data_IF_273110746610
#
_entry.id   IF_273110746610
#
_cell.length_a   1.000
_cell.length_b   1.000
_cell.length_c   1.000
_cell.angle_alpha   90.00
_cell.angle_beta   90.00
_cell.angle_gamma   90.00
#
_symmetry.space_group_name_H-M   'P 1'
#
loop_
_entity.id
_entity.type
_entity.pdbx_description
1 polymer ?
#
# COMPACT_ATOMS: atom_id res chain seq x y z
N UNK A 1 8.08 -33.44 3.54
CA UNK A 1 8.42 -32.88 4.56
C UNK A 1 9.27 -31.99 3.86
N UNK A 2 8.98 -30.74 4.25
CA UNK A 2 8.29 -30.18 5.21
C UNK A 2 8.00 -28.57 4.68
N UNK A 3 6.70 -27.98 4.41
CA UNK A 3 6.13 -26.91 4.15
C UNK A 3 6.27 -26.04 5.19
N UNK A 4 7.38 -25.07 5.02
CA UNK A 4 7.76 -24.19 6.18
C UNK A 4 6.19 -22.96 6.03
N UNK A 5 5.91 -23.05 7.42
CA UNK A 5 4.74 -22.36 7.62
C UNK A 5 5.44 -21.21 8.24
N UNK A 6 5.71 -20.40 7.25
CA UNK A 6 5.96 -19.06 7.51
C UNK A 6 5.32 -18.34 8.53
N UNK A 7 5.47 -18.52 9.53
CA UNK A 7 4.96 -17.57 10.78
C UNK A 7 5.29 -15.97 10.49
N UNK A 8 3.98 -15.69 9.79
CA UNK A 8 4.58 -14.31 9.74
C UNK A 8 3.98 -13.41 10.81
N UNK A 9 5.24 -12.94 11.58
CA UNK A 9 5.03 -12.15 12.64
C UNK A 9 3.56 -11.14 12.34
N UNK A 10 3.02 -11.21 13.13
CA UNK A 10 1.51 -10.35 12.95
C UNK A 10 1.90 -8.74 12.52
N UNK A 11 2.93 -8.30 13.08
CA UNK A 11 3.51 -7.00 12.71
C UNK A 11 4.06 -7.23 11.04
N UNK A 12 3.80 -7.85 10.01
CA UNK A 12 3.38 -7.79 8.77
C UNK A 12 3.15 -8.37 8.10
N UNK A 13 1.45 -8.63 8.69
CA UNK A 13 -0.07 -9.30 7.95
C UNK A 13 -0.25 -7.74 7.89
N UNK A 14 -1.03 -7.71 6.51
CA UNK A 14 -1.85 -6.82 5.78
C UNK A 14 -2.82 -5.77 6.68
N UNK A 15 -3.44 -6.25 7.67
CA UNK A 15 -4.08 -6.05 8.45
C UNK A 15 -3.14 -4.85 9.55
N UNK A 16 -2.28 -5.41 9.81
CA UNK A 16 -1.16 -4.57 10.45
C UNK A 16 -0.76 -3.47 9.59
N UNK A 17 -0.01 -3.67 8.00
CA UNK A 17 0.54 -2.79 7.30
C UNK A 17 -0.84 -1.49 6.91
N UNK A 18 -2.36 -2.21 6.81
CA UNK A 18 -2.73 -1.35 6.91
C UNK A 18 -3.29 -0.41 7.70
N UNK A 19 -3.15 -0.80 8.91
CA UNK A 19 -3.70 0.14 10.45
C UNK A 19 -2.54 1.01 10.47
N UNK A 20 -0.91 0.91 10.01
CA UNK A 20 0.26 1.72 10.27
C UNK A 20 0.09 2.41 8.84
N UNK A 21 -0.58 2.44 7.31
CA UNK A 21 -0.86 3.09 6.78
C UNK A 21 -1.95 4.42 7.08
N UNK A 22 -3.11 4.10 8.00
CA UNK A 22 -3.49 4.72 8.97
C UNK A 22 -3.28 5.61 9.78
N UNK A 23 -2.15 6.00 10.50
CA UNK A 23 -1.74 6.37 11.55
C UNK A 23 -0.43 6.26 12.14
N UNK A 24 0.27 5.47 11.14
CA UNK A 24 2.00 5.30 12.13
C UNK A 24 2.77 5.75 11.93
N UNK A 25 3.38 5.93 12.37
CA UNK A 25 4.10 6.93 12.84
C UNK A 25 5.82 6.03 12.26
N UNK A 26 6.83 6.82 11.46
CA UNK A 26 8.26 6.16 11.32
C UNK A 26 8.88 5.59 12.72
N UNK A 27 9.21 4.04 13.15
CA UNK A 27 10.12 3.72 11.72
C UNK A 27 9.23 2.61 11.31
N UNK A 28 7.79 2.42 11.86
CA UNK A 28 6.98 0.98 11.93
C UNK A 28 6.10 1.34 10.49
N UNK A 29 5.90 2.39 9.88
CA UNK A 29 5.28 2.79 8.56
C UNK A 29 6.61 2.14 7.69
N UNK A 30 7.60 3.01 7.84
CA UNK A 30 7.81 2.22 6.69
C UNK A 30 8.29 0.83 6.75
N UNK A 31 8.46 0.18 7.46
CA UNK A 31 8.71 -1.49 7.67
C UNK A 31 6.99 -1.99 6.83
N UNK A 32 6.08 -0.81 7.57
CA UNK A 32 4.89 -1.70 6.70
C UNK A 32 5.25 -1.64 5.70
N UNK A 33 5.03 -0.46 4.46
CA UNK A 33 5.37 -0.28 3.47
C UNK A 33 6.24 -0.97 2.66
N UNK A 34 7.31 -1.72 3.11
CA UNK A 34 8.52 -2.36 3.04
C UNK A 34 7.68 -3.75 2.76
N UNK A 35 7.36 -4.52 3.75
CA UNK A 35 6.12 -5.34 3.50
C UNK A 35 5.08 -5.75 2.59
N UNK A 36 4.44 -4.32 2.58
CA UNK A 36 3.06 -3.87 1.36
C UNK A 36 3.85 -4.41 -0.07
N UNK A 37 5.14 -3.95 -0.49
CA UNK A 37 5.57 -3.77 -1.75
C UNK A 37 6.15 -5.36 -1.72
N UNK A 38 6.84 -5.41 -0.87
CA UNK A 38 7.78 -7.23 -1.18
C UNK A 38 7.10 -8.34 -1.07
N UNK A 39 5.88 -8.07 -0.25
CA UNK A 39 4.89 -9.73 0.67
C UNK A 39 3.33 -9.63 0.17
N UNK A 40 2.68 -8.49 0.06
CA UNK A 40 1.46 -8.17 -0.46
C UNK A 40 1.11 -7.74 -2.17
N UNK A 41 1.58 -6.61 -2.41
CA UNK A 41 0.89 -6.09 -3.75
C UNK A 41 1.83 -7.13 -4.86
N UNK A 42 3.07 -8.06 -4.51
CA UNK A 42 3.57 -8.70 -5.64
C UNK A 42 3.09 -10.16 -5.82
N UNK A 43 2.06 -10.72 -4.69
CA UNK A 43 1.41 -11.81 -4.77
C UNK A 43 0.04 -11.57 -5.77
N UNK A 44 -0.44 -12.19 -6.46
CA UNK A 44 -1.44 -12.74 -6.94
C UNK A 44 -2.78 -12.39 -6.19
N UNK A 45 -3.33 -11.72 -6.91
CA UNK A 45 -4.48 -11.12 -6.32
C UNK A 45 -4.45 -10.02 -4.86
N UNK A 46 -3.21 -9.77 -4.54
CA UNK A 46 -2.31 -9.03 -4.01
C UNK A 46 -2.90 -7.58 -3.88
N UNK A 47 -3.47 -7.12 -4.97
CA UNK A 47 -3.69 -6.00 -5.22
C UNK A 47 -4.85 -5.37 -5.15
N UNK A 48 -6.10 -6.35 -5.61
CA UNK A 48 -6.89 -6.97 -5.18
C UNK A 48 -7.71 -6.48 -3.92
N UNK A 49 -7.22 -8.01 -3.10
CA UNK A 49 -7.05 -7.97 -1.69
C UNK A 49 -6.82 -6.25 -0.75
N UNK A 50 -5.81 -5.61 -1.12
CA UNK A 50 -5.16 -4.44 -0.60
C UNK A 50 -6.16 -3.81 -1.18
N UNK A 51 -6.91 -3.52 -2.19
CA UNK A 51 -8.26 -2.62 -2.46
C UNK A 51 -9.03 -2.75 -1.48
N UNK A 52 -9.43 -4.62 -1.48
CA UNK A 52 -11.28 -4.37 -0.82
C UNK A 52 -10.88 -3.85 0.51
N UNK A 53 -9.85 -4.28 1.23
CA UNK A 53 -9.97 -3.50 2.43
C UNK A 53 -9.71 -2.30 2.48
N UNK A 54 -10.01 -1.22 1.54
CA UNK A 54 -9.65 0.22 1.61
C UNK A 54 -8.26 0.83 1.61
N UNK A 55 -7.46 -0.38 0.97
CA UNK A 55 -6.23 0.26 1.67
C UNK A 55 -5.50 1.85 0.56
N UNK A 56 -6.26 1.86 -1.09
CA UNK A 56 -5.97 3.17 -1.34
C UNK A 56 -6.12 4.84 -0.81
N UNK A 57 -7.04 4.39 -0.02
CA UNK A 57 -7.37 6.20 0.44
C UNK A 57 -6.31 6.33 1.61
N UNK A 58 -5.72 5.55 2.80
CA UNK A 58 -4.62 5.86 3.50
C UNK A 58 -3.39 6.09 2.63
N UNK A 59 -3.29 5.31 2.00
CA UNK A 59 -1.51 5.34 0.57
C UNK A 59 -2.03 6.84 -0.14
N UNK A 60 -2.99 7.09 -0.56
CA UNK A 60 -3.42 8.48 -1.14
C UNK A 60 -3.04 9.86 0.37
N UNK A 61 -3.55 9.51 0.93
CA UNK A 61 -3.72 10.27 2.51
C UNK A 61 -2.23 10.60 2.75
N UNK A 62 -1.25 9.59 2.20
CA UNK A 62 0.06 9.52 2.75
C UNK A 62 0.59 10.34 1.92
N UNK A 63 0.46 10.10 0.47
CA UNK A 63 1.24 11.02 -0.51
C UNK A 63 0.74 12.69 -0.45
N UNK A 64 -0.35 12.79 -0.30
CA UNK A 64 -0.64 14.49 0.00
C UNK A 64 -0.38 15.10 0.99
N UNK A 65 0.28 14.07 2.20
CA UNK A 65 0.96 15.18 3.18
C UNK A 65 2.43 15.39 3.25
N UNK A 66 2.05 16.32 3.76
CA UNK A 66 3.86 17.64 3.59
C UNK A 66 4.94 17.09 4.13
N UNK A 67 4.75 16.54 5.53
CA UNK A 67 5.99 16.37 5.61
C UNK A 67 6.00 14.20 6.62
N UNK A 68 6.94 13.71 4.92
CA UNK A 68 7.31 12.63 5.56
C UNK A 68 8.73 12.40 4.97
N UNK A 69 9.57 11.45 5.19
CA UNK A 69 11.03 11.02 4.76
C UNK A 69 10.84 10.21 3.27
N UNK A 70 11.87 11.11 2.23
CA UNK A 70 11.43 10.65 0.81
C UNK A 70 11.58 9.43 1.12
N UNK A 71 12.16 8.70 1.71
CA UNK A 71 12.01 6.96 1.21
C UNK A 71 10.67 6.41 1.80
N UNK A 72 10.09 7.11 2.21
CA UNK A 72 8.50 6.66 2.86
C UNK A 72 7.67 7.07 2.24
N UNK A 73 7.91 8.26 0.91
CA UNK A 73 7.50 8.73 0.00
C UNK A 73 7.83 7.96 -1.28
N UNK A 74 8.90 7.46 -1.60
CA UNK A 74 9.14 6.88 -2.55
C UNK A 74 8.91 4.47 -2.43
N UNK A 75 8.58 4.65 -1.47
CA UNK A 75 7.79 3.36 -1.05
C UNK A 75 6.07 3.50 -1.46
N UNK A 76 5.71 4.53 -1.12
CA UNK A 76 4.35 4.95 -1.16
C UNK A 76 4.05 4.72 -2.91
N UNK A 77 4.73 5.75 -3.84
CA UNK A 77 4.49 5.86 -4.99
C UNK A 77 4.79 4.55 -5.60
N UNK A 78 5.65 4.06 -5.19
CA UNK A 78 6.06 2.40 -5.61
C UNK A 78 5.04 1.42 -5.66
N UNK A 79 4.44 1.55 -4.41
CA UNK A 79 3.17 0.56 -4.02
C UNK A 79 1.81 1.33 -5.09
N UNK A 80 1.95 2.81 -5.58
CA UNK A 80 0.60 2.94 -5.80
C UNK A 80 0.75 2.35 -7.78
N UNK A 81 2.12 2.80 -8.06
CA UNK A 81 2.24 2.64 -9.36
C UNK A 81 1.58 0.85 -9.64
N UNK A 82 2.27 -0.07 -8.69
CA UNK A 82 2.31 -1.16 -8.97
C UNK A 82 0.69 -1.71 -8.60
N UNK A 83 -0.16 -1.14 -7.59
CA UNK A 83 -1.71 -1.10 -7.77
C UNK A 83 -2.09 -0.61 -8.94
N UNK A 84 -1.88 0.39 -9.82
CA UNK A 84 -2.49 0.97 -10.86
C UNK A 84 -2.58 -0.18 -12.16
N UNK A 85 -1.39 -1.24 -12.36
CA UNK A 85 -1.30 -2.27 -13.13
C UNK A 85 -2.94 -2.96 -13.50
N UNK A 86 -3.79 -2.76 -12.43
CA UNK A 86 -5.14 -2.97 -12.32
C UNK A 86 -6.07 -2.19 -12.51
N UNK A 87 -7.22 -2.54 -14.10
CA UNK A 87 -7.67 -1.55 -13.83
C UNK A 87 -8.79 -1.17 -12.87
N UNK A 88 -9.10 -1.92 -11.96
CA UNK A 88 -10.26 -1.09 -10.87
C UNK A 88 -9.31 -0.55 -9.60
N UNK A 89 -7.99 -0.37 -9.50
CA UNK A 89 -7.35 0.81 -9.23
C UNK A 89 -7.13 1.80 -9.27
N UNK A 90 -7.35 1.77 -10.68
CA UNK A 90 -6.76 3.01 -10.96
C UNK A 90 -8.21 3.86 -10.85
N UNK A 91 -9.58 3.04 -11.24
CA UNK A 91 -10.62 3.73 -11.16
C UNK A 91 -10.73 4.29 -9.66
N UNK A 92 -10.77 3.63 -8.79
CA UNK A 92 -11.03 4.01 -7.13
C UNK A 92 -10.06 4.89 -7.06
N UNK A 93 -8.92 4.95 -7.40
CA UNK A 93 -7.95 6.19 -7.19
C UNK A 93 -8.11 7.55 -7.78
N UNK A 94 -9.01 7.74 -9.01
CA UNK A 94 -9.97 8.80 -9.16
C UNK A 94 -10.50 9.19 -8.70
N UNK A 95 -11.23 7.81 -7.97
CA UNK A 95 -12.61 8.14 -7.38
C UNK A 95 -12.28 8.73 -5.95
N UNK A 96 -11.28 8.72 -5.11
CA UNK A 96 -10.71 9.22 -4.13
C UNK A 96 -9.53 10.28 -4.24
N UNK A 97 -10.00 11.03 -5.97
CA UNK A 97 -9.57 12.24 -6.08
C UNK A 97 -8.17 12.15 -5.38
N UNK A 98 -7.32 11.17 -6.45
CA UNK A 98 -5.75 10.89 -6.54
C UNK A 98 -5.44 11.69 -7.67
N UNK A 99 -4.60 10.78 -8.23
CA UNK A 99 -4.01 11.55 -10.20
C UNK A 99 -5.35 11.99 -10.80
N UNK A 100 -5.32 13.29 -11.10
CA UNK A 100 -5.65 13.03 -12.22
C UNK A 100 -5.98 12.85 -13.71
N UNK A 101 -7.18 12.72 -14.36
CA UNK A 101 -6.64 11.99 -15.91
C UNK A 101 -5.56 13.44 -16.33
N UNK A 102 -4.60 13.30 -16.80
CA UNK A 102 -4.45 13.69 -17.84
C UNK A 102 -5.11 14.14 -19.21
N UNK A 103 -5.75 15.13 -19.33
CA UNK A 103 -7.02 15.40 -20.69
C UNK A 103 -8.18 14.91 -20.02
N UNK A 104 -9.35 15.75 -20.13
CA UNK A 104 -9.80 16.77 -21.23
C UNK A 104 -9.32 17.77 -21.14
#
# INVERSE_FOLDING_TARGET
MAAAAGGSCPAESLGYCLAQLRGGAEPALGRALLALRTRHIKQPGGIERFRARGGLGPLLGLLAGALRPRRTLDLALSILGNCCTEGGSRAQVRELGGIPSLGE
#
